data_IF_632904444125
#
_entry.id   IF_632904444125
#
_cell.length_a   1.000
_cell.length_b   1.000
_cell.length_c   1.000
_cell.angle_alpha   90.00
_cell.angle_beta   90.00
_cell.angle_gamma   90.00
#
_symmetry.space_group_name_H-M   'P 1'
#
loop_
_entity.id
_entity.type
_entity.pdbx_description
1 polymer ?
#
# COMPACT_ATOMS: atom_id res chain seq x y z
N UNK A 1 80.33 47.11 35.52
CA UNK A 1 79.66 44.99 35.48
C UNK A 1 78.31 44.64 35.64
N UNK A 2 77.46 45.51 34.56
CA UNK A 2 75.94 44.99 34.93
C UNK A 2 75.55 43.36 34.34
N UNK A 3 75.01 42.67 35.08
CA UNK A 3 75.08 41.04 34.63
C UNK A 3 73.45 41.32 34.07
N UNK A 4 73.33 41.03 33.13
CA UNK A 4 71.56 40.51 33.07
C UNK A 4 71.71 39.06 32.96
N UNK A 5 70.44 39.02 33.73
CA UNK A 5 70.15 37.98 33.83
C UNK A 5 68.36 37.37 32.72
N UNK A 6 68.85 36.52 31.85
CA UNK A 6 67.83 36.02 31.38
C UNK A 6 66.89 34.95 31.69
N UNK A 7 65.73 35.14 31.65
CA UNK A 7 64.64 34.54 32.42
C UNK A 7 63.91 33.93 30.93
N UNK A 8 64.13 32.26 30.76
CA UNK A 8 63.55 32.04 29.56
C UNK A 8 62.07 31.05 30.30
N UNK A 9 61.21 31.70 30.11
CA UNK A 9 59.64 31.18 30.52
C UNK A 9 59.23 30.16 29.50
N UNK A 10 58.95 29.02 30.21
CA UNK A 10 58.71 27.95 30.09
C UNK A 10 57.25 27.67 29.81
N UNK A 11 56.64 28.12 28.63
CA UNK A 11 54.68 28.38 27.85
C UNK A 11 54.42 26.87 28.02
N UNK A 12 54.19 26.20 29.19
CA UNK A 12 53.42 24.82 29.18
C UNK A 12 52.01 24.87 28.13
N UNK A 13 51.79 24.23 27.05
CA UNK A 13 50.39 24.46 26.24
C UNK A 13 49.86 23.00 26.45
N UNK A 14 48.84 23.24 27.16
CA UNK A 14 48.02 22.24 27.75
C UNK A 14 46.56 21.83 26.31
N UNK A 15 47.48 21.06 25.46
CA UNK A 15 46.74 20.68 24.50
C UNK A 15 44.82 20.10 24.99
N UNK A 16 44.03 20.03 25.23
CA UNK A 16 42.85 19.44 25.45
C UNK A 16 42.05 19.24 24.45
N UNK A 17 42.64 17.67 24.16
CA UNK A 17 41.83 16.94 23.26
C UNK A 17 40.36 16.63 24.07
N UNK A 18 39.81 17.22 23.14
CA UNK A 18 37.93 17.26 23.03
C UNK A 18 37.51 15.52 22.48
N UNK A 19 37.63 14.71 22.75
CA UNK A 19 36.74 13.61 22.79
C UNK A 19 35.41 13.43 22.32
N UNK A 20 35.16 13.52 21.15
CA UNK A 20 33.74 13.39 20.91
C UNK A 20 33.36 12.64 20.68
N UNK A 21 32.25 12.41 21.49
CA UNK A 21 31.24 10.94 22.08
C UNK A 21 31.23 10.83 19.88
N UNK A 22 31.97 9.49 20.11
CA UNK A 22 31.38 8.49 18.69
C UNK A 22 29.53 8.43 18.88
N UNK A 23 29.15 9.15 18.43
CA UNK A 23 27.24 8.54 18.31
C UNK A 23 27.26 7.32 17.85
N UNK A 24 26.95 6.32 17.88
CA UNK A 24 26.23 5.13 17.33
C UNK A 24 25.26 5.61 16.38
N UNK A 25 25.46 5.62 15.33
CA UNK A 25 24.53 5.41 14.18
C UNK A 25 23.52 4.22 14.82
N UNK A 26 22.16 4.90 14.63
CA UNK A 26 21.22 3.73 15.16
C UNK A 26 20.89 2.68 14.23
N UNK A 27 20.59 1.70 13.91
CA UNK A 27 20.32 0.93 12.86
C UNK A 27 19.57 1.19 12.33
N UNK A 28 19.69 1.27 10.70
CA UNK A 28 19.03 1.80 9.96
C UNK A 28 18.11 1.10 9.59
N UNK A 29 16.64 1.23 9.57
CA UNK A 29 15.65 0.46 9.49
C UNK A 29 15.54 -0.31 8.00
N UNK A 30 15.62 -1.80 7.94
CA UNK A 30 15.74 -2.06 6.38
C UNK A 30 13.98 -1.25 5.85
N UNK A 31 14.65 -0.84 4.83
CA UNK A 31 13.51 -0.54 3.51
C UNK A 31 12.70 -1.93 2.66
N UNK A 32 11.31 -1.73 3.03
CA UNK A 32 10.62 -3.16 2.62
C UNK A 32 10.84 -3.12 1.12
N UNK A 33 10.74 -4.32 0.58
CA UNK A 33 10.63 -4.55 -0.96
C UNK A 33 9.10 -3.99 -1.89
N UNK A 34 8.34 -3.85 -0.99
CA UNK A 34 6.86 -3.13 -1.29
C UNK A 34 6.92 -1.78 -0.49
N UNK A 35 6.78 -1.06 -1.09
CA UNK A 35 6.70 0.18 0.14
C UNK A 35 5.38 0.61 0.07
N UNK A 36 4.38 1.43 0.90
CA UNK A 36 3.59 1.71 1.12
C UNK A 36 3.01 2.81 0.57
N UNK A 37 1.78 3.15 0.05
CA UNK A 37 1.04 4.52 -0.45
C UNK A 37 0.01 4.38 -0.12
N UNK A 38 -0.54 5.56 -0.11
CA UNK A 38 -2.09 5.81 -0.28
C UNK A 38 -2.29 6.86 -1.19
N UNK A 39 -3.71 6.84 -1.89
CA UNK A 39 -4.35 7.83 -2.46
C UNK A 39 -6.07 7.99 -1.78
N UNK A 40 -5.85 9.15 -1.91
CA UNK A 40 -7.36 9.95 -1.53
C UNK A 40 -7.90 11.01 -2.66
N UNK A 41 -9.29 10.89 -2.94
CA UNK A 41 -10.19 11.11 -3.60
C UNK A 41 -11.46 11.93 -2.90
N UNK A 42 -11.54 13.10 -2.67
CA UNK A 42 -12.97 13.90 -2.31
C UNK A 42 -14.07 14.00 -3.58
N UNK A 43 -15.03 13.31 -2.84
CA UNK A 43 -16.43 13.37 -3.82
C UNK A 43 -17.61 13.92 -3.07
N UNK A 44 -18.19 15.17 -3.85
CA UNK A 44 -18.80 15.81 -3.40
C UNK A 44 -18.12 17.14 -2.48
N UNK A 45 -18.91 17.59 -1.16
CA UNK A 45 -18.55 18.35 -0.65
C UNK A 45 -17.45 17.83 0.50
N UNK A 46 -17.56 16.79 0.80
CA UNK A 46 -17.02 16.01 1.87
C UNK A 46 -16.86 15.02 2.36
N UNK A 47 -16.97 14.30 1.14
CA UNK A 47 -16.23 12.36 1.35
C UNK A 47 -15.67 12.08 0.70
N UNK A 48 -14.62 11.66 1.58
CA UNK A 48 -12.88 11.31 1.20
C UNK A 48 -12.51 9.60 0.86
N UNK A 49 -12.36 9.13 0.05
CA UNK A 49 -12.37 8.01 -0.35
C UNK A 49 -10.43 7.73 -0.34
N UNK A 50 -10.54 6.76 0.66
CA UNK A 50 -8.70 6.95 0.74
C UNK A 50 -8.94 5.14 0.38
N UNK A 51 -8.03 4.96 -0.23
CA UNK A 51 -7.33 3.43 -0.74
C UNK A 51 -5.63 3.85 -0.10
N UNK A 52 -5.23 2.76 1.05
CA UNK A 52 -3.99 2.54 1.40
C UNK A 52 -3.45 1.24 1.43
N UNK A 53 -2.60 0.84 1.04
CA UNK A 53 -1.78 -0.65 -0.35
C UNK A 53 -0.12 -0.29 0.41
N UNK A 54 0.84 -1.61 -0.54
CA UNK A 54 1.83 -1.53 -0.22
C UNK A 54 1.98 -2.10 -2.17
N UNK A 55 3.19 -1.71 -2.74
CA UNK A 55 3.31 -1.33 -4.26
C UNK A 55 4.22 -2.54 -4.43
N UNK A 56 3.96 -3.73 -4.83
CA UNK A 56 5.10 -4.36 -5.55
C UNK A 56 5.55 -4.12 -6.24
N UNK A 57 6.58 -4.45 -7.11
CA UNK A 57 7.49 -4.19 -8.38
C UNK A 57 7.35 -5.26 -9.48
N UNK A 58 6.93 -4.93 -10.76
CA UNK A 58 6.94 -6.30 -11.49
C UNK A 58 8.52 -6.78 -11.37
N UNK A 59 9.44 -5.94 -11.39
CA UNK A 59 10.75 -6.99 -11.34
C UNK A 59 11.16 -7.92 -12.32
N UNK A 60 10.74 -7.63 -13.36
CA UNK A 60 11.16 -8.87 -14.64
C UNK A 60 10.39 -10.35 -14.81
N UNK A 61 9.08 -10.21 -13.51
CA UNK A 61 8.54 -11.40 -13.44
C UNK A 61 7.35 -11.47 -14.26
N UNK A 62 6.65 -12.92 -14.42
CA UNK A 62 5.58 -12.77 -14.78
C UNK A 62 4.23 -13.06 -14.12
N UNK A 63 3.08 -12.26 -13.94
CA UNK A 63 2.40 -11.21 -13.02
C UNK A 63 0.97 -12.51 -12.66
N UNK A 64 0.04 -12.17 -14.01
CA UNK A 64 -0.64 -12.45 -14.22
C UNK A 64 -0.78 -14.42 -14.81
N UNK A 65 -1.51 -15.00 -13.50
CA UNK A 65 -1.79 -16.39 -13.80
C UNK A 65 -0.01 -17.15 -13.13
N UNK A 66 0.89 -16.31 -12.41
CA UNK A 66 2.18 -16.49 -11.99
C UNK A 66 2.28 -16.23 -10.43
N UNK A 67 2.61 -15.35 -10.51
CA UNK A 67 3.44 -14.49 -9.15
C UNK A 67 1.51 -14.27 -8.33
N UNK A 68 0.47 -13.82 -9.14
CA UNK A 68 -1.16 -13.70 -8.74
C UNK A 68 -1.35 -15.07 -9.95
N UNK A 69 -1.93 -16.07 -8.93
CA UNK A 69 -2.65 -16.96 -10.27
C UNK A 69 -4.39 -16.32 -10.55
N UNK A 70 -4.61 -17.07 -11.40
CA UNK A 70 -6.21 -16.78 -11.23
C UNK A 70 -6.94 -17.97 -10.60
N UNK A 71 -7.77 -17.39 -10.39
CA UNK A 71 -8.92 -18.00 -8.92
C UNK A 71 -8.03 -17.91 -8.07
N UNK A 72 -8.71 -18.43 -6.46
CA UNK A 72 -7.86 -18.27 -5.40
C UNK A 72 -6.65 -18.87 -5.52
N UNK A 73 -5.61 -18.48 -4.65
CA UNK A 73 -4.32 -19.18 -4.62
C UNK A 73 -4.80 -20.24 -3.61
N UNK A 74 -3.83 -21.42 -4.07
CA UNK A 74 -4.15 -22.52 -3.12
C UNK A 74 -3.63 -22.31 -1.62
N UNK A 75 -3.98 -22.91 -0.94
CA UNK A 75 -3.89 -22.97 0.60
C UNK A 75 -2.59 -22.97 0.90
N UNK A 76 -1.73 -23.17 2.26
CA UNK A 76 -0.70 -23.03 2.84
C UNK A 76 -0.41 -22.51 4.29
N UNK A 77 0.49 -22.92 5.13
CA UNK A 77 0.41 -23.01 6.70
C UNK A 77 0.00 -21.53 7.05
N UNK A 78 -0.19 -20.73 6.75
CA UNK A 78 -0.70 -19.49 7.01
C UNK A 78 -2.02 -19.39 7.03
N UNK A 79 -2.64 -19.79 5.61
CA UNK A 79 -4.11 -20.33 5.62
C UNK A 79 -4.57 -21.54 6.06
N UNK A 80 -3.59 -22.09 7.11
CA UNK A 80 -4.05 -23.48 7.40
C UNK A 80 -4.95 -24.25 6.14
N UNK A 81 -3.92 -24.05 4.69
CA UNK A 81 -4.34 -24.68 3.67
C UNK A 81 -5.50 -24.43 2.99
N UNK A 82 -6.44 -23.18 3.56
CA UNK A 82 -7.48 -22.51 2.79
C UNK A 82 -7.24 -22.34 1.80
N UNK A 83 -7.90 -22.22 0.53
CA UNK A 83 -7.61 -20.73 -0.91
C UNK A 83 -7.97 -19.80 -0.11
N UNK A 84 -7.26 -18.80 -0.29
CA UNK A 84 -7.51 -17.30 -0.54
C UNK A 84 -7.10 -16.41 -1.50
N UNK A 85 -7.92 -15.59 -1.96
CA UNK A 85 -7.76 -14.26 -2.65
C UNK A 85 -6.51 -13.86 -3.23
N UNK A 86 -6.29 -13.01 -3.79
CA UNK A 86 -5.40 -11.89 -3.94
C UNK A 86 -5.59 -10.74 -2.95
N UNK A 87 -4.28 -10.53 -1.93
CA UNK A 87 -4.54 -9.35 -1.17
C UNK A 87 -4.44 -7.56 -2.01
N UNK A 88 -4.66 -7.68 -3.26
CA UNK A 88 -4.67 -6.60 -4.10
C UNK A 88 -3.39 -5.66 -4.12
N UNK A 89 -2.44 -6.26 -3.71
CA UNK A 89 -0.98 -5.25 -2.68
C UNK A 89 -0.32 -6.29 -2.53
N UNK A 90 0.90 -5.78 -1.77
CA UNK A 90 1.84 -6.54 -0.61
C UNK A 90 1.58 -6.31 0.66
N UNK A 91 2.08 -7.20 1.42
CA UNK A 91 2.26 -7.41 2.67
C UNK A 91 1.00 -7.21 3.32
N UNK A 92 0.48 -6.36 4.23
CA UNK A 92 -0.81 -5.97 4.94
C UNK A 92 -1.84 -6.10 3.71
N UNK A 93 -3.24 -6.16 4.39
CA UNK A 93 -4.43 -5.67 3.40
C UNK A 93 -4.36 -4.81 2.83
N UNK A 94 -4.75 -4.29 2.11
CA UNK A 94 -4.87 -3.57 0.72
C UNK A 94 -6.54 -2.57 1.31
N UNK A 95 -6.93 -1.48 1.98
CA UNK A 95 -7.61 -0.71 2.25
C UNK A 95 -8.15 -0.12 1.46
N UNK A 96 -9.76 0.00 1.49
CA UNK A 96 -10.46 1.58 1.10
C UNK A 96 -11.36 1.60 2.32
N UNK A 97 -11.31 3.56 2.51
CA UNK A 97 -12.15 4.10 3.91
C UNK A 97 -12.92 4.57 3.58
N UNK A 98 -14.23 5.31 3.48
CA UNK A 98 -14.94 6.24 3.25
C UNK A 98 -15.74 6.54 4.28
N UNK A 99 -16.58 7.99 4.68
CA UNK A 99 -17.19 8.46 5.47
C UNK A 99 -18.81 8.63 5.51
N UNK A 100 -19.09 8.41 4.19
CA UNK A 100 -20.71 8.39 3.99
C UNK A 100 -20.53 6.52 3.08
N UNK A 101 -21.95 6.31 2.50
CA UNK A 101 -22.32 5.15 1.97
C UNK A 101 -21.95 5.62 0.66
N UNK A 102 -21.52 4.66 0.07
CA UNK A 102 -21.09 4.12 -1.64
C UNK A 102 -22.43 3.62 -2.57
N UNK A 103 -22.26 3.78 -3.62
CA UNK A 103 -22.60 3.03 -4.63
C UNK A 103 -21.26 2.02 -5.30
N UNK A 104 -21.00 1.11 -4.85
CA UNK A 104 -19.90 0.12 -6.03
C UNK A 104 -20.25 -0.39 -7.05
N UNK A 105 -20.53 0.17 -8.31
CA UNK A 105 -20.86 -0.85 -9.63
C UNK A 105 -22.22 -1.10 -9.48
N UNK A 106 -22.87 0.11 -8.97
CA UNK A 106 -24.37 0.52 -8.72
C UNK A 106 -24.62 -0.46 -7.25
N UNK A 107 -24.01 -1.24 -6.60
CA UNK A 107 -24.29 -1.70 -5.48
C UNK A 107 -23.79 -0.71 -3.70
N UNK A 108 -25.05 -0.91 -3.03
CA UNK A 108 -24.56 -0.29 -1.96
C UNK A 108 -23.21 -1.03 -0.93
N UNK A 109 -22.72 0.25 -0.45
CA UNK A 109 -21.43 -0.26 0.46
C UNK A 109 -21.67 0.85 1.48
N UNK A 110 -22.01 0.74 2.87
CA UNK A 110 -21.82 1.37 3.96
C UNK A 110 -20.63 2.28 4.01
N UNK A 111 -20.92 3.55 4.88
CA UNK A 111 -19.56 4.29 5.76
C UNK A 111 -18.78 2.96 6.00
N UNK A 112 -17.47 3.09 5.93
CA UNK A 112 -16.70 2.22 6.90
C UNK A 112 -15.55 1.93 5.82
N UNK A 113 -14.39 1.04 6.33
CA UNK A 113 -12.85 0.66 6.08
C UNK A 113 -13.34 -1.05 5.70
N UNK A 114 -12.96 -0.87 5.01
CA UNK A 114 -12.98 -2.39 4.04
C UNK A 114 -11.49 -3.19 3.62
N UNK A 115 -11.26 -4.08 4.11
CA UNK A 115 -10.32 -4.84 3.22
C UNK A 115 -10.29 -5.06 1.91
N UNK A 116 -9.60 -4.83 1.01
CA UNK A 116 -9.64 -5.12 -0.42
C UNK A 116 -9.15 -6.28 -0.79
N UNK A 117 -9.95 -7.18 -1.85
CA UNK A 117 -9.60 -8.49 -2.11
C UNK A 117 -9.59 -9.23 -3.49
N UNK A 118 -9.40 -9.75 -4.41
CA UNK A 118 -9.37 -10.04 -6.06
C UNK A 118 -8.91 -11.19 -6.01
N UNK A 119 -10.13 -11.55 -6.90
CA UNK A 119 -9.74 -13.10 -8.05
C UNK A 119 -9.56 -13.06 -8.79
N UNK A 120 -8.96 -12.95 -9.34
CA UNK A 120 -8.01 -12.55 -10.87
C UNK A 120 -8.70 -14.23 -11.48
N UNK A 121 -9.20 -13.60 -13.41
CA UNK A 121 -9.27 -14.20 -14.25
C UNK A 121 -8.63 -14.21 -15.63
N UNK A 122 -8.73 -14.97 -16.43
CA UNK A 122 -8.20 -14.75 -17.68
C UNK A 122 -9.55 -13.60 -18.06
N UNK A 123 -10.82 -13.29 -17.59
CA UNK A 123 -11.41 -12.46 -18.25
C UNK A 123 -12.04 -11.31 -17.72
N UNK A 124 -12.84 -11.82 -16.89
CA UNK A 124 -13.79 -10.95 -15.54
C UNK A 124 -12.93 -11.44 -13.95
N UNK A 125 -12.86 -10.14 -12.81
CA UNK A 125 -12.11 -10.22 -11.71
C UNK A 125 -13.30 -10.34 -11.04
N UNK A 126 -13.18 -10.69 -9.88
CA UNK A 126 -14.01 -10.05 -8.50
C UNK A 126 -13.46 -9.42 -7.60
N UNK A 127 -13.54 -8.33 -7.03
CA UNK A 127 -13.29 -7.89 -6.06
C UNK A 127 -14.39 -7.52 -5.26
N UNK A 128 -13.30 -8.09 -3.72
CA UNK A 128 -14.06 -8.09 -2.85
C UNK A 128 -13.73 -6.88 -1.67
N UNK A 129 -15.17 -6.99 -1.09
CA UNK A 129 -14.63 -5.64 -0.07
C UNK A 129 -15.63 -6.65 1.51
N UNK A 130 -14.32 -6.52 2.21
CA UNK A 130 -14.46 -7.73 3.28
C UNK A 130 -14.48 -6.69 4.59
N UNK A 131 -15.03 -6.79 5.56
CA UNK A 131 -15.16 -6.10 6.92
C UNK A 131 -13.62 -6.63 7.84
N UNK A 132 -12.92 -7.61 7.47
CA UNK A 132 -11.59 -7.98 7.99
C UNK A 132 -10.55 -6.59 7.08
N UNK A 133 -10.14 -5.80 8.04
CA UNK A 133 -9.53 -4.60 7.12
C UNK A 133 -8.28 -4.72 7.69
N UNK A 134 -7.77 -5.27 8.77
CA UNK A 134 -6.79 -5.39 9.45
C UNK A 134 -5.62 -6.37 9.51
N UNK A 135 -6.45 -7.40 8.46
CA UNK A 135 -5.58 -8.79 8.55
C UNK A 135 -3.69 -8.46 7.68
N UNK A 136 -3.41 -9.74 8.29
CA UNK A 136 -1.88 -9.94 7.09
C UNK A 136 -2.42 -10.00 5.93
N UNK A 137 -2.40 -9.22 4.79
CA UNK A 137 -3.01 -10.15 3.83
C UNK A 137 -4.59 -11.09 3.63
N UNK A 138 -4.51 -11.91 3.21
CA UNK A 138 -5.42 -13.27 2.58
C UNK A 138 -5.53 -13.99 3.43
N UNK A 139 -4.61 -14.42 4.07
CA UNK A 139 -4.06 -15.41 4.56
C UNK A 139 -5.51 -15.95 5.98
N UNK A 140 -6.26 -15.25 6.38
CA UNK A 140 -6.97 -15.23 7.05
C UNK A 140 -8.59 -15.10 6.80
N UNK A 141 -8.94 -14.93 5.21
CA UNK A 141 -9.93 -14.91 4.73
C UNK A 141 -10.90 -15.39 4.79
N UNK A 142 -12.14 -15.06 5.56
CA UNK A 142 -13.21 -15.40 5.29
C UNK A 142 -14.31 -14.75 4.44
N UNK A 143 -14.98 -15.71 3.61
CA UNK A 143 -16.32 -15.40 2.78
C UNK A 143 -17.88 -14.96 3.71
N UNK A 144 -17.49 -15.10 4.83
CA UNK A 144 -19.13 -14.41 5.62
C UNK A 144 -18.47 -13.28 6.37
N UNK A 145 -17.32 -12.59 6.14
CA UNK A 145 -17.01 -11.05 6.36
C UNK A 145 -16.73 -10.32 5.04
N UNK A 146 -17.56 -11.24 3.78
CA UNK A 146 -17.55 -9.73 2.58
C UNK A 146 -18.62 -9.31 2.87
N UNK A 147 -18.58 -7.79 2.48
CA UNK A 147 -19.62 -6.61 2.82
C UNK A 147 -19.94 -6.51 1.42
N UNK A 148 -19.24 -6.71 0.39
CA UNK A 148 -19.48 -7.07 -0.93
C UNK A 148 -18.61 -7.22 -1.65
N UNK A 149 -19.12 -8.23 -2.81
CA UNK A 149 -18.44 -8.63 -4.29
C UNK A 149 -19.14 -8.11 -5.14
N UNK A 150 -18.11 -7.45 -6.32
CA UNK A 150 -18.32 -7.32 -7.52
C UNK A 150 -17.92 -7.71 -8.51
N UNK A 151 -18.17 -7.84 -9.71
CA UNK A 151 -17.53 -8.53 -11.14
C UNK A 151 -17.08 -7.16 -12.03
N UNK A 152 -15.78 -7.36 -12.28
CA UNK A 152 -15.52 -5.61 -13.44
C UNK A 152 -14.39 -6.91 -13.98
N UNK A 153 -14.45 -5.95 -15.44
CA UNK A 153 -13.23 -6.58 -16.24
C UNK A 153 -12.06 -5.57 -16.56
N UNK A 154 -10.75 -5.91 -16.49
CA UNK A 154 -10.10 -5.48 -16.59
C UNK A 154 -10.19 -4.91 -18.09
N UNK A 155 -8.68 -4.01 -18.29
CA UNK A 155 -8.44 -3.43 -19.51
C UNK A 155 -7.20 -3.18 -19.64
N UNK A 156 -6.71 -3.42 -20.53
CA UNK A 156 -5.38 -3.39 -21.16
C UNK A 156 -4.74 -2.17 -20.99
N UNK A 157 -3.65 -1.83 -20.54
CA UNK A 157 -2.79 -0.83 -19.77
C UNK A 157 -1.61 -0.28 -20.18
N UNK A 158 -0.63 0.56 -20.67
CA UNK A 158 0.53 0.66 -20.61
C UNK A 158 0.94 0.22 -19.42
N UNK A 159 2.98 -0.06 -19.52
CA UNK A 159 3.34 -0.91 -18.85
C UNK A 159 3.46 0.12 -17.45
N UNK A 160 3.53 -0.51 -15.92
CA UNK A 160 2.82 -0.06 -14.65
C UNK A 160 3.82 -0.80 -13.89
N UNK A 161 5.17 -0.22 -13.56
CA UNK A 161 6.13 -1.03 -13.07
C UNK A 161 5.99 -1.57 -11.56
N UNK A 162 5.15 -0.28 -11.16
CA UNK A 162 4.90 -0.92 -9.15
C UNK A 162 3.37 -1.04 -9.40
N UNK A 163 2.78 -2.07 -8.97
CA UNK A 163 1.43 -1.38 -8.55
C UNK A 163 0.94 -0.08 -7.54
N UNK A 164 -0.38 0.50 -8.59
CA UNK A 164 -1.08 1.72 -8.01
C UNK A 164 -2.31 1.89 -8.16
N UNK A 165 -2.77 2.04 -7.33
CA UNK A 165 -3.94 2.76 -7.34
C UNK A 165 -4.65 4.45 -7.43
N UNK A 166 -5.72 4.51 -8.38
CA UNK A 166 -5.91 5.67 -8.96
C UNK A 166 -7.38 5.90 -8.62
N UNK A 167 -7.56 7.56 -8.86
CA UNK A 167 -8.92 7.64 -9.50
C UNK A 167 -9.08 8.58 -11.10
N UNK A 168 -9.97 8.32 -11.74
CA UNK A 168 -10.38 9.04 -12.92
C UNK A 168 -11.42 8.92 -13.55
N UNK A 169 -12.23 9.44 -14.45
CA UNK A 169 -13.47 10.14 -14.82
C UNK A 169 -14.30 11.04 -13.51
N UNK A 170 -13.82 11.67 -13.08
CA UNK A 170 -14.15 12.65 -12.00
C UNK A 170 -15.50 13.44 -12.35
N UNK A 171 -16.60 13.53 -11.98
CA UNK A 171 -17.65 14.06 -11.90
C UNK A 171 -18.54 14.29 -11.02
N UNK A 172 -18.09 14.74 -10.16
CA UNK A 172 -18.68 15.56 -8.89
C UNK A 172 -18.71 14.81 -7.57
N UNK A 173 -19.44 13.77 -7.55
CA UNK A 173 -20.20 12.86 -7.13
C UNK A 173 -20.02 11.52 -6.90
N UNK A 174 -19.13 11.34 -8.43
CA UNK A 174 -18.78 9.68 -8.58
C UNK A 174 -17.39 9.63 -9.76
N UNK A 175 -16.36 8.79 -8.97
CA UNK A 175 -15.81 8.84 -9.64
C UNK A 175 -15.69 6.93 -10.03
N UNK A 176 -13.88 7.11 -11.63
CA UNK A 176 -14.09 5.57 -11.63
C UNK A 176 -12.28 5.64 -10.39
N UNK A 177 -12.14 4.54 -9.51
CA UNK A 177 -11.19 3.79 -8.94
C UNK A 177 -10.54 3.21 -9.83
N UNK A 178 -9.13 2.91 -9.75
CA UNK A 178 -8.60 1.72 -10.19
C UNK A 178 -7.60 0.78 -9.74
N UNK A 179 -7.27 0.19 -10.14
CA UNK A 179 -5.59 -0.79 -9.89
C UNK A 179 -5.19 -0.64 -11.33
N UNK A 180 -3.73 -0.55 -11.51
CA UNK A 180 -3.18 -0.60 -12.21
C UNK A 180 -1.77 -1.28 -12.16
N UNK A 181 -1.24 -2.36 -12.61
CA UNK A 181 0.08 -2.93 -12.49
C UNK A 181 0.22 -3.62 -13.63
N UNK A 182 1.71 -3.99 -13.99
CA UNK A 182 1.55 -4.58 -15.40
C UNK A 182 1.16 -4.15 -16.67
N UNK A 183 0.47 -4.76 -17.55
CA UNK A 183 0.22 -4.43 -18.62
C UNK A 183 -1.50 -4.51 -17.95
N UNK A 184 -2.24 -4.49 -17.46
CA UNK A 184 -3.85 -4.17 -16.57
C UNK A 184 -3.91 -3.25 -15.81
N UNK A 185 -5.35 -2.71 -16.31
CA UNK A 185 -6.28 -1.29 -15.10
C UNK A 185 -7.20 -2.50 -15.03
N UNK A 186 -7.53 -2.36 -13.67
CA UNK A 186 -8.87 -3.38 -13.16
C UNK A 186 -9.89 -1.90 -12.80
N UNK A 187 -10.38 -1.40 -13.31
CA UNK A 187 -11.69 -0.34 -12.79
C UNK A 187 -12.63 -0.86 -12.33
N UNK A 188 -13.00 0.20 -11.37
CA UNK A 188 -14.67 -0.13 -10.71
C UNK A 188 -15.08 1.40 -10.59
N UNK A 189 -16.20 1.39 -10.80
CA UNK A 189 -17.15 2.85 -10.43
C UNK A 189 -17.72 3.21 -9.28
N UNK A 190 -17.39 4.21 -9.27
CA UNK A 190 -17.97 4.64 -7.47
C UNK A 190 -18.96 5.95 -7.62
N UNK A 191 -20.11 6.12 -7.26
CA UNK A 191 -20.75 7.11 -6.90
C UNK A 191 -21.17 6.94 -5.44
N UNK A 192 -21.64 8.75 -5.05
CA UNK A 192 -22.10 8.61 -3.77
C UNK A 192 -23.56 8.09 -3.74
N UNK A 193 -23.51 7.63 -2.50
CA UNK A 193 -25.24 7.02 -2.59
C UNK A 193 -26.56 7.76 -1.97
N UNK A 194 -27.58 8.32 -2.70
CA UNK A 194 -28.54 9.67 -2.29
C UNK A 194 -28.90 8.85 -1.42
#
# INVERSE_FOLDING_TARGET
MKRFVLMVGLVLSLAFLLTLPSGALAPQAKVPASLKAGVTQRLGADTDITIAYSRPGVKGRKIWGDLVPFGLAPGNKYSKDKPFPWRAGANENTTIEFNKDLLIEGNKLPAGKYGIHMIPSEKDWTIIFSKNNSAWGSFAYNQEEDALRIIVTPIKAPQQEWLMYGFEDLAGTSATAYLHWEQLKVPFKIKLAQ
#
